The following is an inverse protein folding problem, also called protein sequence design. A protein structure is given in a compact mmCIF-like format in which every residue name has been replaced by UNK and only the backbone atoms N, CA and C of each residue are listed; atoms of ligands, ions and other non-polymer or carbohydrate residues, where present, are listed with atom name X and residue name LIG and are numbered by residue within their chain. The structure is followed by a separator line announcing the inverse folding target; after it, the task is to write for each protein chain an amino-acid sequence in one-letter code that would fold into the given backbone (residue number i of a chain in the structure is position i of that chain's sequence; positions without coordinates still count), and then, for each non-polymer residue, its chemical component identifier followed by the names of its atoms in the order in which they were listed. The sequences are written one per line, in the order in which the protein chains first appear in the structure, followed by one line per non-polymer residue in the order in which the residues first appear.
data_IF_529419124444
#
_entry.id   IF_529419124444
#
_cell.length_a   1.000
_cell.length_b   1.000
_cell.length_c   1.000
_cell.angle_alpha   90.00
_cell.angle_beta   90.00
_cell.angle_gamma   90.00
#
_symmetry.space_group_name_H-M   'P 1'
#
loop_
_entity.id
_entity.type
_entity.pdbx_description
1 polymer ?
#
# COMPACT_ATOMS: atom_id res chain seq x y z
N UNK A 1 8.61 16.81 3.41
CA UNK A 1 7.95 17.10 4.65
C UNK A 1 7.18 18.39 4.64
N UNK A 2 5.74 18.83 4.49
CA UNK A 2 5.56 20.29 4.64
C UNK A 2 5.55 20.79 5.95
N UNK A 3 6.71 21.46 6.28
CA UNK A 3 7.49 21.95 7.72
C UNK A 3 6.83 23.36 8.26
N UNK A 4 5.57 23.71 7.17
CA UNK A 4 5.03 24.92 7.98
C UNK A 4 3.71 24.39 8.80
N UNK A 5 3.90 25.14 9.88
CA UNK A 5 2.36 25.39 10.61
C UNK A 5 1.02 26.07 10.00
N UNK A 6 0.03 25.08 9.69
CA UNK A 6 -1.06 26.05 9.20
C UNK A 6 -1.92 26.11 10.23
N UNK A 7 -2.40 27.49 10.25
CA UNK A 7 -3.01 28.23 11.24
C UNK A 7 -4.44 28.95 10.69
N UNK A 8 -4.71 28.66 9.49
CA UNK A 8 -6.02 29.36 9.10
C UNK A 8 -6.69 27.75 8.25
N UNK A 9 -8.18 28.25 8.26
CA UNK A 9 -8.47 26.78 6.94
C UNK A 9 -8.17 27.23 5.70
N UNK A 10 -7.65 28.15 5.16
CA UNK A 10 -7.39 28.77 4.20
C UNK A 10 -6.18 27.94 3.33
N UNK A 11 -5.53 28.46 4.61
CA UNK A 11 -4.18 27.74 4.17
C UNK A 11 -4.04 25.70 3.93
N UNK A 12 -5.16 25.36 4.97
CA UNK A 12 -5.56 23.78 4.53
C UNK A 12 -6.09 23.54 3.18
N UNK A 13 -6.70 24.48 3.24
CA UNK A 13 -7.70 24.28 1.74
C UNK A 13 -6.77 25.10 0.02
N UNK A 14 -5.79 25.37 0.48
CA UNK A 14 -4.77 25.31 -0.32
C UNK A 14 -3.76 24.57 -0.43
N UNK A 15 -2.98 23.79 0.48
CA UNK A 15 -2.06 22.57 0.73
C UNK A 15 -3.40 21.87 0.21
N UNK A 16 -4.22 21.69 0.63
CA UNK A 16 -4.93 20.01 -0.19
C UNK A 16 -5.27 20.17 -1.48
N UNK A 17 -5.73 21.47 -1.88
CA UNK A 17 -5.67 21.43 -3.49
C UNK A 17 -4.34 21.45 -4.30
N UNK A 18 -2.80 21.77 -4.20
CA UNK A 18 -2.15 21.45 -4.42
C UNK A 18 -1.42 19.66 -4.37
N UNK A 19 -1.19 19.19 -3.22
CA UNK A 19 -1.49 18.13 -2.76
C UNK A 19 -2.39 17.06 -4.22
N UNK A 20 -3.36 17.29 -3.95
CA UNK A 20 -4.26 16.52 -4.99
C UNK A 20 -4.19 16.49 -6.23
N UNK A 21 -3.73 18.26 -6.68
CA UNK A 21 -3.95 18.27 -8.21
C UNK A 21 -2.07 17.34 -8.55
N UNK A 22 -1.45 17.04 -7.74
CA UNK A 22 -0.26 16.34 -8.18
C UNK A 22 -0.35 14.48 -7.83
N UNK A 23 -1.71 14.34 -7.54
CA UNK A 23 -1.86 12.98 -7.22
C UNK A 23 -2.71 12.13 -8.30
N UNK A 24 -2.04 11.42 -8.71
CA UNK A 24 -2.88 10.11 -9.66
C UNK A 24 -4.33 9.72 -9.01
N UNK A 25 -4.75 9.17 -9.11
CA UNK A 25 -5.96 8.60 -8.44
C UNK A 25 -6.06 6.92 -9.13
N UNK A 26 -5.24 6.93 -10.12
CA UNK A 26 -5.38 5.47 -10.85
C UNK A 26 -3.99 4.51 -10.74
N UNK A 27 -3.05 5.55 -9.96
CA UNK A 27 -1.63 4.93 -9.62
C UNK A 27 -2.03 3.76 -9.14
N UNK A 28 -1.79 2.42 -9.11
CA UNK A 28 -1.26 1.67 -8.66
C UNK A 28 -1.07 1.93 -7.13
N UNK A 29 -1.16 1.47 -6.25
CA UNK A 29 -0.95 1.12 -4.73
C UNK A 29 -1.08 -0.03 -3.97
N UNK A 30 0.39 -0.38 -3.69
CA UNK A 30 0.08 -1.60 -2.49
C UNK A 30 -0.30 -1.43 -1.11
N UNK A 31 -0.67 -1.54 -0.40
CA UNK A 31 -0.84 -0.95 1.11
C UNK A 31 -0.59 -1.81 1.85
N UNK A 32 0.82 -1.75 2.82
CA UNK A 32 0.94 -3.03 3.68
C UNK A 32 -0.07 -2.48 5.28
N UNK A 33 -0.56 -3.00 5.94
CA UNK A 33 -0.89 -2.97 7.48
C UNK A 33 -0.19 -3.30 8.26
N UNK A 34 1.20 -2.04 9.26
CA UNK A 34 1.76 -2.05 10.47
C UNK A 34 1.24 -1.38 11.52
N UNK A 35 0.32 -1.88 11.94
CA UNK A 35 -1.14 -1.97 13.15
C UNK A 35 0.01 -2.96 14.14
N UNK A 36 0.34 -3.01 15.04
CA UNK A 36 1.21 -3.58 16.02
C UNK A 36 0.41 -5.28 15.77
N UNK A 37 -0.85 -5.34 15.64
CA UNK A 37 -0.98 -7.34 15.61
C UNK A 37 -0.34 -7.43 14.18
N UNK A 38 -0.25 -6.87 13.23
CA UNK A 38 -0.21 -6.84 11.64
C UNK A 38 1.51 -7.51 12.20
N UNK A 39 2.30 -6.38 12.45
CA UNK A 39 3.51 -6.65 12.53
C UNK A 39 4.14 -7.41 13.31
N UNK A 40 3.48 -7.79 14.82
CA UNK A 40 3.84 -9.25 15.48
C UNK A 40 3.59 -10.11 14.62
N UNK A 41 3.02 -10.34 13.62
CA UNK A 41 2.43 -11.14 12.50
C UNK A 41 2.94 -11.44 11.33
N UNK A 42 4.27 -10.57 11.55
CA UNK A 42 5.24 -10.33 9.64
C UNK A 42 5.24 -9.81 9.01
N UNK A 43 4.51 -8.30 9.88
CA UNK A 43 4.10 -7.47 8.25
C UNK A 43 4.86 -7.02 7.56
N UNK A 44 6.17 -6.56 7.88
CA UNK A 44 7.28 -5.74 7.46
C UNK A 44 8.45 -6.61 6.70
N UNK A 45 8.26 -7.57 7.37
CA UNK A 45 9.07 -9.07 6.26
C UNK A 45 8.19 -9.22 4.87
N UNK A 46 7.09 -9.12 4.97
CA UNK A 46 5.91 -8.80 3.73
C UNK A 46 5.90 -7.69 2.91
N UNK A 47 6.49 -6.61 3.82
CA UNK A 47 6.53 -5.18 3.13
C UNK A 47 7.66 -5.62 2.21
N UNK A 48 8.92 -6.01 2.91
CA UNK A 48 10.18 -5.97 2.74
C UNK A 48 10.27 -7.11 1.48
N UNK A 49 9.67 -8.47 1.01
CA UNK A 49 9.29 -8.67 0.13
C UNK A 49 8.42 -8.28 -0.89
N UNK A 50 7.60 -7.36 -0.96
CA UNK A 50 6.73 -6.61 -1.97
C UNK A 50 7.77 -5.94 -2.54
N UNK A 51 8.17 -4.90 -1.72
CA UNK A 51 9.16 -3.78 -2.05
C UNK A 51 10.09 -4.66 -3.49
N UNK A 52 10.75 -5.46 -2.84
CA UNK A 52 11.77 -6.74 -3.62
C UNK A 52 10.77 -7.26 -5.03
N UNK A 53 10.04 -7.45 -5.11
CA UNK A 53 8.85 -8.09 -5.86
C UNK A 53 8.32 -6.85 -7.15
N UNK A 54 8.28 -5.35 -6.32
CA UNK A 54 7.85 -4.36 -7.66
C UNK A 54 8.77 -4.05 -8.32
N UNK A 55 10.31 -3.68 -6.89
CA UNK A 55 11.42 -3.64 -7.84
C UNK A 55 11.92 -4.38 -9.31
N UNK A 56 11.74 -6.11 -8.88
CA UNK A 56 11.89 -6.48 -9.91
C UNK A 56 11.01 -6.69 -11.12
N UNK A 57 9.86 -6.40 -10.95
CA UNK A 57 8.68 -5.83 -12.06
C UNK A 57 8.84 -4.54 -12.45
N UNK A 58 9.37 -3.64 -12.10
CA UNK A 58 9.74 -2.30 -12.19
C UNK A 58 9.23 -2.03 -14.18
N UNK A 59 9.93 -2.46 -15.01
CA UNK A 59 10.00 -2.38 -16.10
C UNK A 59 8.17 -2.86 -16.51
N UNK A 60 7.81 -3.41 -15.88
CA UNK A 60 5.89 -3.57 -16.06
C UNK A 60 4.96 -3.14 -15.28
N UNK A 61 5.46 -2.10 -14.29
CA UNK A 61 4.62 -1.74 -13.18
C UNK A 61 5.12 -0.80 -12.46
N UNK A 62 4.41 0.96 -12.81
CA UNK A 62 5.00 1.40 -11.64
C UNK A 62 4.08 1.49 -10.58
N UNK A 63 3.97 0.68 -9.28
CA UNK A 63 3.29 1.13 -7.98
C UNK A 63 3.72 1.63 -6.68
N UNK A 64 3.38 2.16 -6.14
CA UNK A 64 3.28 2.75 -4.97
C UNK A 64 3.38 0.86 -3.86
N UNK A 65 4.48 1.18 -2.83
CA UNK A 65 4.36 0.66 -2.12
C UNK A 65 3.95 1.23 -0.28
N UNK A 66 3.45 1.23 0.24
CA UNK A 66 3.08 2.38 1.65
C UNK A 66 2.89 1.17 2.53
N UNK A 67 3.26 1.81 3.79
CA UNK A 67 2.83 0.99 5.18
C UNK A 67 1.88 2.21 5.68
N UNK A 68 0.65 1.57 6.69
CA UNK A 68 -0.34 1.92 6.97
C UNK A 68 -0.59 1.42 7.84
N UNK A 69 -1.66 2.16 8.84
CA UNK A 69 -1.69 2.30 10.29
C UNK A 69 -2.59 0.78 10.39
N UNK A 70 -3.58 0.94 11.26
CA UNK A 70 -4.07 -0.48 11.78
C UNK A 70 -5.64 -0.04 10.80
N UNK A 71 -5.84 -1.50 10.61
CA UNK A 71 -7.20 -1.79 9.72
C UNK A 71 -7.88 -2.18 10.78
N UNK A 72 -8.22 -2.92 12.21
CA UNK A 72 -9.12 -3.58 12.62
C UNK A 72 -8.78 -4.66 12.77
N UNK A 73 -8.63 -5.25 11.70
CA UNK A 73 -8.32 -7.16 11.32
C UNK A 73 -7.22 -8.02 11.78
N UNK A 74 -6.75 -7.51 13.31
CA UNK A 74 -5.83 -7.63 13.52
C UNK A 74 -5.41 -9.56 13.43
N UNK A 75 -6.75 -10.28 13.48
CA UNK A 75 -6.58 -11.85 13.72
C UNK A 75 -6.59 -12.62 12.36
N UNK A 76 -6.42 -11.57 11.26
CA UNK A 76 -6.27 -11.93 10.07
C UNK A 76 -4.70 -11.54 9.46
N UNK A 77 -4.36 -10.60 10.16
CA UNK A 77 -2.76 -9.93 9.89
C UNK A 77 -1.97 -11.08 9.04
N UNK A 78 -0.87 -10.55 8.63
CA UNK A 78 -0.72 -9.59 7.98
C UNK A 78 -2.07 -9.05 7.11
N UNK A 79 -1.84 -8.01 6.89
CA UNK A 79 -3.13 -7.80 6.01
C UNK A 79 -2.38 -6.32 4.26
N UNK A 80 -2.83 -7.09 3.66
CA UNK A 80 -2.35 -6.53 2.43
C UNK A 80 -3.73 -5.57 1.52
N UNK A 81 -3.44 -4.68 1.18
CA UNK A 81 -4.80 -4.31 0.02
C UNK A 81 -4.09 -3.56 -1.17
N UNK A 82 -4.49 -3.96 -2.47
CA UNK A 82 -4.40 -2.98 -3.27
C UNK A 82 -5.79 -2.07 -4.37
N UNK A 83 -4.74 -0.96 -4.11
CA UNK A 83 -6.02 0.09 -4.95
C UNK A 83 -5.10 0.77 -6.31
N UNK A 84 -6.06 0.96 -7.19
CA UNK A 84 -7.60 1.41 -6.69
C UNK A 84 -8.84 0.30 -6.81
N UNK A 85 -7.83 -0.94 -7.08
CA UNK A 85 -9.06 -1.75 -7.53
C UNK A 85 -9.62 -2.46 -6.38
N UNK A 86 -9.42 -2.03 -4.96
CA UNK A 86 -9.72 -2.85 -4.15
C UNK A 86 -9.46 -4.18 -3.21
N UNK A 87 -8.47 -4.57 -3.98
CA UNK A 87 -8.44 -6.15 -3.52
C UNK A 87 -7.89 -5.89 -2.12
N UNK A 88 -7.85 -7.04 -1.24
CA UNK A 88 -7.46 -7.17 0.00
C UNK A 88 -7.34 -8.90 0.51
N UNK A 89 -6.01 -8.65 0.81
CA UNK A 89 -5.35 -9.95 1.16
C UNK A 89 -5.13 -10.09 2.65
N UNK A 90 -5.57 -11.13 3.46
CA UNK A 90 -5.54 -11.54 4.67
C UNK A 90 -4.27 -12.40 4.92
N UNK A 91 -3.56 -12.73 6.09
CA UNK A 91 -2.68 -13.44 6.34
C UNK A 91 -1.60 -13.65 5.41
N UNK A 92 -1.39 -12.61 4.80
CA UNK A 92 0.06 -12.66 3.90
C UNK A 92 1.17 -12.96 3.78
N UNK A 93 1.82 -14.14 3.59
CA UNK A 93 3.24 -14.44 3.68
C UNK A 93 4.13 -13.96 2.90
N UNK A 94 5.49 -13.30 3.10
CA UNK A 94 6.51 -13.09 1.93
C UNK A 94 6.51 -13.75 0.75
N UNK A 95 6.36 -15.30 0.84
CA UNK A 95 5.99 -15.91 -0.22
C UNK A 95 4.78 -15.88 -1.16
N UNK A 96 4.01 -14.99 -1.05
CA UNK A 96 3.20 -14.64 -1.78
C UNK A 96 3.29 -13.52 -2.52
N UNK A 97 4.32 -12.42 -1.81
CA UNK A 97 4.33 -11.38 -2.36
C UNK A 97 4.81 -11.06 -4.12
N UNK A 98 5.47 -12.10 -4.45
CA UNK A 98 6.08 -12.36 -6.09
C UNK A 98 4.06 -12.72 -6.83
N UNK A 99 3.61 -13.69 -6.18
CA UNK A 99 2.60 -13.84 -7.21
C UNK A 99 1.65 -12.51 -6.94
N UNK A 100 1.49 -11.93 -5.54
CA UNK A 100 0.70 -10.82 -5.60
C UNK A 100 0.81 -10.15 -7.06
N UNK A 101 2.37 -9.49 -6.98
CA UNK A 101 2.85 -8.45 -7.76
C UNK A 101 2.49 -8.98 -9.15
N UNK A 102 3.06 -10.20 -9.68
CA UNK A 102 2.90 -10.76 -11.03
C UNK A 102 1.49 -11.37 -11.66
N UNK A 103 0.70 -11.98 -10.66
CA UNK A 103 -0.97 -12.35 -10.86
C UNK A 103 -1.29 -11.40 -10.78
N UNK A 104 -1.92 -10.49 -9.33
CA UNK A 104 -2.88 -9.85 -9.16
C UNK A 104 -2.41 -8.47 -9.88
N UNK A 105 -1.44 -8.01 -10.23
CA UNK A 105 -1.04 -6.53 -10.34
C UNK A 105 -1.13 -6.70 -11.90
N UNK A 106 -0.37 -7.55 -12.49
CA UNK A 106 -0.13 -7.41 -13.61
C UNK A 106 -0.97 -8.56 -15.06
N UNK A 107 -1.42 -9.20 -14.44
CA UNK A 107 -2.50 -9.86 -15.19
C UNK A 107 -3.76 -10.38 -14.08
N UNK A 108 -4.16 -9.61 -13.81
CA UNK A 108 -5.27 -9.19 -12.68
C UNK A 108 -6.00 -10.53 -12.56
N UNK A 109 -5.15 -11.43 -11.81
CA UNK A 109 -5.98 -12.71 -11.40
C UNK A 109 -5.99 -12.61 -9.98
N UNK A 110 -6.70 -12.79 -8.96
CA UNK A 110 -6.87 -13.17 -7.93
C UNK A 110 -6.50 -14.43 -7.17
N UNK A 111 -5.49 -13.95 -6.07
CA UNK A 111 -5.54 -15.16 -5.04
C UNK A 111 -5.87 -15.45 -4.32
N UNK A 112 -6.28 -17.07 -4.08
CA UNK A 112 -7.03 -17.65 -3.11
C UNK A 112 -6.51 -18.10 -1.82
#
# INVERSE_FOLDING_TARGET
MVSQKLTTTQELEALYNELIADRDPDQPCVTVCAGTGCCASGALEVHDALEKAIQEHEADIDADLKITGCRGFCEQGPLVAILPKNIFYTKVQPKHAESIISKTMLEGQILK
#
